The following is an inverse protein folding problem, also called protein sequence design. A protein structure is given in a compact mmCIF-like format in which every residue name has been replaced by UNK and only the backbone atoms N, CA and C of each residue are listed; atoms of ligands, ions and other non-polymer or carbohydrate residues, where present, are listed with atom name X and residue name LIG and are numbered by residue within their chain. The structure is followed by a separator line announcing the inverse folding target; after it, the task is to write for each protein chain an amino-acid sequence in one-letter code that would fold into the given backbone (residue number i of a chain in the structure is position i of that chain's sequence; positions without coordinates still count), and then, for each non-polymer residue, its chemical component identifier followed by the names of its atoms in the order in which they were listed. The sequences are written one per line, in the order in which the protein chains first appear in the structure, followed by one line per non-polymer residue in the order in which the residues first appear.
data_IF_026909809447
#
_entry.id   IF_026909809447
#
_cell.length_a   1.000
_cell.length_b   1.000
_cell.length_c   1.000
_cell.angle_alpha   90.00
_cell.angle_beta   90.00
_cell.angle_gamma   90.00
#
_symmetry.space_group_name_H-M   'P 1'
#
loop_
_entity.id
_entity.type
_entity.pdbx_description
1 polymer ?
#
# COMPACT_ATOMS: atom_id res chain seq x y z
N UNK A 1 7.67 -18.52 23.34
CA UNK A 1 7.77 -17.31 22.07
C UNK A 1 6.32 -17.56 21.50
N UNK A 2 5.84 -16.40 21.27
CA UNK A 2 4.38 -15.88 21.01
C UNK A 2 5.16 -15.04 19.50
N UNK A 3 5.15 -16.54 18.00
CA UNK A 3 5.62 -16.40 16.44
C UNK A 3 5.01 -15.12 15.43
N UNK A 4 3.45 -15.22 16.21
CA UNK A 4 2.89 -14.33 15.51
C UNK A 4 2.51 -12.69 15.88
N UNK A 5 2.84 -12.53 16.95
CA UNK A 5 2.85 -11.58 17.97
C UNK A 5 4.09 -10.97 18.08
N UNK A 6 5.41 -11.67 17.68
CA UNK A 6 6.38 -11.13 17.44
C UNK A 6 6.87 -10.67 15.35
N UNK A 7 6.39 -11.54 15.10
CA UNK A 7 5.73 -10.86 13.64
C UNK A 7 5.48 -9.27 13.14
N UNK A 8 3.88 -9.74 13.98
CA UNK A 8 3.46 -8.14 13.82
C UNK A 8 3.96 -7.35 14.22
N UNK A 9 4.52 -6.93 15.48
CA UNK A 9 5.71 -6.51 16.58
C UNK A 9 6.48 -5.88 15.09
N UNK A 10 7.38 -6.86 14.43
CA UNK A 10 8.56 -6.57 13.64
C UNK A 10 8.27 -5.71 12.72
N UNK A 11 7.12 -6.42 11.75
CA UNK A 11 6.17 -5.49 10.97
C UNK A 11 6.08 -4.34 11.15
N UNK A 12 5.34 -4.07 12.54
CA UNK A 12 4.48 -2.55 12.75
C UNK A 12 5.88 -1.70 13.28
N UNK A 13 6.86 -2.06 13.95
CA UNK A 13 7.90 -1.21 14.19
C UNK A 13 9.13 -0.94 13.31
N UNK A 14 9.65 -2.43 12.84
CA UNK A 14 10.44 -2.05 11.44
C UNK A 14 10.14 -1.76 10.36
N UNK A 15 9.42 -2.89 9.62
CA UNK A 15 9.34 -2.71 8.14
C UNK A 15 8.81 -1.79 7.45
N UNK A 16 7.75 -1.20 8.36
CA UNK A 16 6.39 -0.23 8.07
C UNK A 16 7.44 0.99 8.13
N UNK A 17 8.32 1.34 9.12
CA UNK A 17 9.00 2.72 9.26
C UNK A 17 10.24 2.79 8.09
N UNK A 18 10.25 1.59 7.27
CA UNK A 18 11.35 2.02 6.15
C UNK A 18 11.06 3.48 5.27
N UNK A 19 11.81 4.23 5.48
CA UNK A 19 11.80 5.71 4.40
C UNK A 19 12.19 5.21 2.97
N UNK A 20 10.82 5.28 2.06
CA UNK A 20 10.90 5.37 0.76
C UNK A 20 10.86 6.99 0.28
N UNK A 21 12.19 6.68 -0.72
CA UNK A 21 12.60 8.35 -1.60
C UNK A 21 13.41 7.96 -2.72
N UNK A 22 13.21 8.31 -3.27
CA UNK A 22 14.03 8.79 -4.70
C UNK A 22 15.36 8.88 -4.76
N UNK A 23 15.74 8.45 -5.62
CA UNK A 23 17.45 8.74 -6.47
C UNK A 23 17.47 10.11 -6.13
N UNK A 24 16.56 11.28 -6.55
CA UNK A 24 17.15 12.08 -6.22
C UNK A 24 17.06 13.12 -5.09
N UNK A 25 16.62 12.16 -3.91
CA UNK A 25 16.41 12.60 -2.71
C UNK A 25 17.41 11.86 -1.84
N UNK A 26 18.83 11.28 -2.75
CA UNK A 26 19.78 10.53 -1.38
C UNK A 26 20.64 11.56 -0.91
N UNK A 27 20.72 12.65 -1.09
CA UNK A 27 21.52 13.78 -0.54
C UNK A 27 20.76 14.25 1.19
N UNK A 28 19.41 13.97 0.94
CA UNK A 28 18.95 14.29 2.15
C UNK A 28 18.81 13.38 3.14
N UNK A 29 19.72 11.98 2.95
CA UNK A 29 19.87 10.99 4.13
C UNK A 29 21.56 11.59 4.76
N UNK A 30 21.35 11.55 6.29
CA UNK A 30 22.47 11.88 6.63
C UNK A 30 23.68 11.22 6.70
N UNK A 31 24.75 12.54 6.91
CA UNK A 31 26.04 11.74 6.32
C UNK A 31 26.46 10.70 7.41
N UNK A 32 27.28 9.54 7.29
CA UNK A 32 27.60 8.43 8.43
C UNK A 32 27.79 7.54 7.14
N UNK A 33 27.96 6.24 7.92
CA UNK A 33 28.30 4.91 7.27
C UNK A 33 27.10 3.84 7.00
N UNK A 34 26.74 3.49 6.28
CA UNK A 34 25.71 2.74 6.31
C UNK A 34 25.41 0.85 5.67
N UNK A 35 24.75 -0.09 6.28
CA UNK A 35 24.95 -0.90 5.03
C UNK A 35 24.11 -1.01 3.99
N UNK A 36 24.76 -1.07 2.46
CA UNK A 36 23.57 -1.68 1.68
C UNK A 36 23.93 -2.94 1.12
N UNK A 37 22.38 -3.03 0.21
CA UNK A 37 22.10 -4.04 -0.29
C UNK A 37 21.22 -3.13 -1.51
N UNK A 38 21.04 -4.80 -2.49
CA UNK A 38 19.96 -4.24 -3.92
C UNK A 38 19.03 -5.23 -3.17
N UNK A 39 17.89 -3.86 -3.63
CA UNK A 39 16.30 -4.20 -3.30
C UNK A 39 15.93 -5.18 -4.19
N UNK A 40 15.30 -6.53 -3.47
CA UNK A 40 14.68 -7.45 -4.63
C UNK A 40 13.18 -7.26 -4.29
N UNK A 41 12.63 -7.36 -5.99
CA UNK A 41 10.96 -7.33 -6.40
C UNK A 41 10.74 -8.66 -5.70
N UNK A 42 10.46 -8.93 -4.22
CA UNK A 42 9.79 -10.65 -4.04
C UNK A 42 8.83 -10.05 -2.94
N UNK A 43 8.56 -11.08 -2.19
CA UNK A 43 7.52 -11.13 -0.76
C UNK A 43 8.51 -11.16 0.04
N UNK A 44 7.94 -10.36 1.40
CA UNK A 44 8.39 -10.50 3.02
C UNK A 44 7.64 -11.37 3.05
N UNK A 45 8.43 -12.69 4.22
CA UNK A 45 8.07 -14.23 4.76
C UNK A 45 8.74 -14.02 5.65
N UNK A 46 8.71 -14.79 6.54
CA UNK A 46 9.36 -15.06 7.82
C UNK A 46 9.67 -16.90 8.22
N UNK A 47 10.79 -16.96 8.40
CA UNK A 47 10.75 -18.83 8.79
C UNK A 47 10.81 -18.27 9.92
N UNK A 48 10.09 -19.22 11.06
CA UNK A 48 9.80 -19.36 12.43
C UNK A 48 10.63 -21.16 12.58
N UNK A 49 11.25 -20.97 13.52
CA UNK A 49 11.75 -22.41 14.02
C UNK A 49 11.26 -22.43 15.52
N UNK A 50 10.27 -22.85 16.02
CA UNK A 50 10.44 -23.07 17.72
C UNK A 50 10.41 -24.93 18.15
N UNK A 51 11.50 -25.11 18.91
CA UNK A 51 12.20 -26.45 18.78
C UNK A 51 12.28 -27.07 17.58
N UNK A 52 11.45 -28.22 17.40
CA UNK A 52 11.58 -28.94 16.37
C UNK A 52 11.13 -28.56 15.38
N UNK A 53 10.00 -27.80 15.49
CA UNK A 53 8.84 -27.22 14.23
C UNK A 53 9.37 -26.24 13.52
N UNK A 54 9.32 -25.75 12.56
CA UNK A 54 9.18 -24.76 11.95
C UNK A 54 8.29 -24.61 10.29
N UNK A 55 8.28 -23.34 10.43
CA UNK A 55 7.14 -23.04 9.16
C UNK A 55 7.95 -21.85 8.55
N UNK A 56 7.01 -21.19 7.57
CA UNK A 56 7.44 -20.11 6.99
C UNK A 56 5.99 -19.45 6.34
N UNK A 57 5.64 -18.24 7.17
CA UNK A 57 4.58 -17.67 7.59
C UNK A 57 4.65 -16.25 6.79
N UNK A 58 3.42 -15.85 7.16
CA UNK A 58 3.61 -14.45 6.76
C UNK A 58 3.41 -13.74 7.91
N UNK A 59 2.67 -12.07 8.07
CA UNK A 59 2.51 -11.53 9.19
C UNK A 59 0.83 -11.38 9.19
N UNK A 60 0.22 -12.13 8.05
CA UNK A 60 -1.09 -12.61 7.73
C UNK A 60 -1.58 -14.45 8.00
N UNK A 61 -0.49 -14.73 8.30
CA UNK A 61 -0.39 -16.10 9.29
C UNK A 61 -0.59 -17.08 8.33
N UNK A 62 -0.57 -16.71 6.78
CA UNK A 62 -0.65 -17.58 5.75
C UNK A 62 0.76 -18.60 6.20
N UNK A 63 0.66 -19.55 5.26
CA UNK A 63 1.56 -20.77 5.61
C UNK A 63 2.00 -21.28 4.28
N UNK A 64 2.85 -20.81 3.53
CA UNK A 64 3.67 -21.51 2.79
C UNK A 64 4.63 -22.78 2.41
N UNK A 65 4.98 -23.46 3.84
CA UNK A 65 5.99 -24.23 4.19
C UNK A 65 5.79 -25.63 3.27
N UNK A 66 4.42 -25.93 2.91
CA UNK A 66 4.79 -27.06 1.74
C UNK A 66 4.49 -26.23 0.44
N UNK A 67 4.59 -25.40 0.43
CA UNK A 67 4.52 -25.38 -0.97
C UNK A 67 6.27 -24.93 -1.42
N UNK A 68 6.82 -24.47 -0.14
CA UNK A 68 8.51 -23.76 -0.82
C UNK A 68 8.97 -24.78 0.40
N UNK A 69 8.96 -26.06 0.21
CA UNK A 69 10.07 -27.63 0.89
C UNK A 69 11.18 -27.24 0.80
N UNK A 70 11.73 -26.84 -0.12
CA UNK A 70 13.28 -27.13 -0.14
C UNK A 70 13.56 -25.84 0.64
N UNK A 71 13.25 -24.42 0.36
CA UNK A 71 14.05 -23.40 1.55
C UNK A 71 13.42 -23.73 2.35
N UNK A 72 12.23 -24.63 3.00
CA UNK A 72 12.29 -24.81 4.59
C UNK A 72 13.63 -25.85 4.62
N UNK A 73 13.59 -27.03 4.40
CA UNK A 73 14.65 -28.46 4.43
C UNK A 73 15.96 -27.26 4.68
N UNK A 74 16.50 -26.15 3.55
CA UNK A 74 17.15 -26.09 3.71
C UNK A 74 17.88 -24.88 5.05
N UNK A 75 16.57 -24.48 5.36
CA UNK A 75 16.89 -24.09 6.87
C UNK A 75 16.59 -24.48 7.74
N UNK A 76 15.88 -25.58 7.82
CA UNK A 76 15.55 -26.21 8.91
C UNK A 76 17.46 -27.38 9.11
N UNK A 77 18.13 -27.46 8.50
CA UNK A 77 19.44 -27.94 8.12
C UNK A 77 20.27 -27.19 8.29
N UNK A 78 20.47 -26.00 7.91
CA UNK A 78 21.48 -24.95 8.40
C UNK A 78 21.42 -24.25 10.09
N UNK A 79 19.71 -24.62 10.46
CA UNK A 79 19.87 -23.89 11.97
C UNK A 79 19.14 -25.53 12.90
N UNK A 80 20.03 -26.51 12.40
CA UNK A 80 19.71 -27.64 12.85
C UNK A 80 20.38 -27.34 14.65
N UNK A 81 21.08 -26.53 15.09
CA UNK A 81 21.59 -25.90 15.88
C UNK A 81 20.78 -25.05 16.91
N UNK A 82 19.87 -24.64 16.20
CA UNK A 82 18.92 -23.13 17.15
C UNK A 82 17.75 -23.49 17.13
N UNK A 83 17.39 -23.45 18.66
CA UNK A 83 16.28 -24.11 19.41
C UNK A 83 14.96 -22.92 18.95
N UNK A 84 14.77 -21.64 19.14
CA UNK A 84 14.17 -20.76 18.65
C UNK A 84 14.70 -19.99 17.90
N UNK A 85 14.48 -19.45 17.23
CA UNK A 85 14.47 -18.48 15.42
C UNK A 85 13.35 -17.84 14.82
N UNK A 86 13.50 -16.23 15.08
CA UNK A 86 12.50 -15.98 13.48
C UNK A 86 13.63 -14.76 12.59
N UNK A 87 13.64 -15.64 11.87
CA UNK A 87 14.30 -14.80 10.52
C UNK A 87 13.56 -14.03 9.43
N UNK A 88 12.91 -12.74 9.18
CA UNK A 88 12.67 -12.02 8.17
C UNK A 88 13.44 -12.16 6.56
N UNK A 89 12.94 -12.77 5.98
CA UNK A 89 13.60 -12.53 4.35
C UNK A 89 12.87 -12.23 3.08
N UNK A 90 13.21 -11.85 2.11
CA UNK A 90 12.43 -12.18 0.86
C UNK A 90 12.45 -12.65 0.11
N UNK A 91 10.97 -13.60 -0.34
CA UNK A 91 10.85 -14.51 -0.89
C UNK A 91 11.34 -14.14 -2.66
N UNK A 92 11.91 -14.40 -3.31
CA UNK A 92 12.16 -14.05 -4.83
C UNK A 92 11.99 -15.25 -5.60
N UNK A 93 12.16 -14.98 -7.04
CA UNK A 93 12.25 -15.85 -8.13
C UNK A 93 13.80 -15.47 -8.81
N UNK A 94 14.27 -16.05 -8.89
CA UNK A 94 15.72 -16.68 -8.98
C UNK A 94 15.42 -16.46 -10.91
N UNK A 95 16.01 -15.44 -11.22
CA UNK A 95 16.20 -14.92 -12.52
C UNK A 95 17.88 -14.93 -13.10
N UNK A 96 18.15 -15.22 -14.34
CA UNK A 96 19.04 -14.43 -14.89
C UNK A 96 19.07 -12.72 -15.77
N UNK A 97 17.40 -12.06 -15.27
CA UNK A 97 17.42 -10.90 -15.80
C UNK A 97 16.90 -10.62 -14.11
N UNK A 98 16.39 -8.76 -13.86
CA UNK A 98 15.74 -8.71 -13.06
C UNK A 98 15.09 -9.26 -12.39
N UNK A 99 14.83 -9.66 -10.99
CA UNK A 99 13.83 -10.51 -10.20
C UNK A 99 12.53 -9.59 -10.30
N UNK A 100 11.39 -9.87 -10.25
CA UNK A 100 10.33 -9.69 -10.34
C UNK A 100 8.63 -10.20 -9.48
N UNK A 101 8.65 -9.52 -9.16
CA UNK A 101 7.20 -9.87 -7.91
C UNK A 101 6.08 -10.85 -8.65
N UNK A 102 5.18 -10.45 -9.86
CA UNK A 102 5.07 -11.48 -10.98
C UNK A 102 5.73 -13.27 -11.04
N UNK A 103 7.10 -12.96 -10.83
CA UNK A 103 7.32 -14.08 -11.31
C UNK A 103 7.40 -14.97 -9.93
N UNK A 104 7.54 -14.45 -8.74
CA UNK A 104 7.46 -14.79 -7.66
C UNK A 104 6.14 -15.74 -7.55
N UNK A 105 4.87 -14.29 -7.65
CA UNK A 105 3.81 -15.35 -7.44
C UNK A 105 3.61 -16.22 -8.94
N UNK A 106 3.75 -16.20 -10.00
CA UNK A 106 4.11 -17.18 -10.57
C UNK A 106 4.86 -18.51 -10.12
N UNK A 107 5.55 -18.44 -9.62
CA UNK A 107 6.36 -19.35 -9.12
C UNK A 107 5.94 -20.14 -7.87
N UNK A 108 5.16 -19.49 -7.23
CA UNK A 108 4.18 -20.45 -5.80
C UNK A 108 3.11 -20.63 -6.39
N UNK A 109 2.27 -20.39 -7.83
CA UNK A 109 1.69 -21.62 -8.51
C UNK A 109 1.62 -22.31 -9.35
N UNK A 110 3.30 -22.63 -9.79
CA UNK A 110 3.80 -23.66 -10.75
C UNK A 110 4.92 -24.70 -9.95
N UNK A 111 4.98 -25.84 -10.12
CA UNK A 111 5.68 -26.61 -9.53
C UNK A 111 7.00 -26.86 -10.50
N UNK A 112 7.06 -26.42 -11.49
CA UNK A 112 8.42 -26.45 -11.69
C UNK A 112 9.57 -25.25 -11.69
N UNK A 113 8.67 -24.39 -12.20
CA UNK A 113 8.93 -22.85 -11.59
C UNK A 113 9.47 -22.62 -10.14
N UNK A 114 8.31 -23.00 -8.97
CA UNK A 114 9.06 -23.19 -7.57
C UNK A 114 10.44 -23.78 -7.36
N UNK A 115 10.95 -24.68 -7.90
CA UNK A 115 12.46 -24.70 -7.75
C UNK A 115 13.12 -23.42 -8.07
N UNK A 116 13.12 -22.35 -8.50
CA UNK A 116 13.95 -21.25 -8.86
C UNK A 116 13.11 -20.16 -7.36
N UNK A 117 12.53 -20.64 -6.53
CA UNK A 117 11.95 -19.88 -5.74
C UNK A 117 13.41 -19.66 -4.58
N UNK A 118 13.48 -18.34 -4.26
CA UNK A 118 14.67 -18.28 -2.94
C UNK A 118 14.35 -17.52 -2.00
N UNK A 119 14.79 -17.60 -0.29
CA UNK A 119 14.36 -16.82 0.75
C UNK A 119 15.98 -16.11 0.75
N UNK A 120 15.55 -15.29 0.61
CA UNK A 120 17.20 -14.08 0.81
C UNK A 120 16.83 -13.48 2.34
N UNK A 121 17.20 -14.00 2.90
CA UNK A 121 17.61 -13.52 4.66
C UNK A 121 18.60 -11.99 4.62
N UNK A 122 17.36 -11.40 5.22
CA UNK A 122 18.20 -9.94 5.87
C UNK A 122 17.85 -9.53 7.09
N UNK A 123 17.09 -10.17 8.07
CA UNK A 123 17.42 -9.29 9.16
C UNK A 123 16.75 -10.95 10.28
N UNK A 124 16.73 -10.80 11.53
CA UNK A 124 16.61 -11.65 12.74
C UNK A 124 15.99 -10.87 13.43
N UNK A 125 14.28 -11.25 13.75
CA UNK A 125 13.45 -11.10 14.61
C UNK A 125 13.55 -11.57 15.49
N UNK A 126 14.02 -12.48 16.23
CA UNK A 126 13.74 -12.92 17.40
C UNK A 126 14.73 -14.12 17.26
N UNK A 127 15.93 -14.69 18.61
CA UNK A 127 16.29 -15.48 18.77
C UNK A 127 16.63 -15.93 19.94
N UNK A 128 17.86 -17.22 20.29
CA UNK A 128 17.60 -17.36 21.65
C UNK A 128 19.24 -16.34 22.02
N UNK A 129 19.47 -15.70 20.81
CA UNK A 129 20.95 -14.74 20.97
C UNK A 129 20.42 -13.56 21.51
N UNK A 130 21.29 -12.96 22.06
CA UNK A 130 21.02 -11.72 22.58
C UNK A 130 21.96 -10.34 21.26
N UNK A 131 20.96 -10.28 20.21
CA UNK A 131 21.85 -9.23 19.40
C UNK A 131 21.37 -8.06 19.20
N UNK A 132 22.40 -6.94 18.99
CA UNK A 132 21.94 -6.07 19.96
C UNK A 132 21.50 -4.73 18.52
N UNK A 133 22.48 -4.74 17.25
CA UNK A 133 22.81 -4.29 16.08
C UNK A 133 22.76 -4.69 15.02
N UNK A 134 22.39 -4.37 13.99
CA UNK A 134 22.39 -5.37 12.55
C UNK A 134 23.68 -5.91 11.80
N UNK A 135 24.87 -5.38 12.57
CA UNK A 135 25.96 -6.01 11.99
C UNK A 135 26.21 -7.57 12.64
N UNK A 136 25.94 -7.22 14.20
CA UNK A 136 26.37 -8.54 14.71
C UNK A 136 25.16 -9.40 14.22
N UNK A 137 23.79 -8.91 13.74
CA UNK A 137 23.25 -10.07 13.29
C UNK A 137 23.56 -10.57 12.10
N UNK A 138 23.74 -9.53 11.12
CA UNK A 138 24.56 -10.07 9.84
C UNK A 138 25.63 -10.90 9.66
N UNK A 139 26.82 -10.53 10.68
CA UNK A 139 27.90 -11.62 10.98
C UNK A 139 27.06 -12.90 11.15
N UNK A 140 26.36 -13.39 12.24
CA UNK A 140 25.36 -13.77 13.00
C UNK A 140 25.06 -15.44 11.58
N UNK A 141 24.07 -13.86 10.89
CA UNK A 141 23.38 -15.19 9.73
C UNK A 141 24.28 -15.37 8.57
N UNK A 142 25.31 -14.66 8.15
CA UNK A 142 26.60 -15.07 7.34
C UNK A 142 27.11 -16.33 7.91
N UNK A 143 27.37 -16.31 9.61
CA UNK A 143 28.32 -17.88 9.69
C UNK A 143 27.08 -18.96 10.05
N UNK A 144 25.40 -18.91 10.16
CA UNK A 144 24.81 -19.77 10.16
C UNK A 144 24.06 -20.65 8.53
N UNK A 145 24.14 -19.38 8.05
CA UNK A 145 23.22 -19.26 6.66
C UNK A 145 24.31 -19.52 5.77
N UNK A 146 24.91 -18.63 5.51
CA UNK A 146 26.13 -18.34 4.09
C UNK A 146 25.44 -17.39 3.59
N UNK A 147 26.39 -17.32 2.50
CA UNK A 147 25.62 -16.29 1.31
C UNK A 147 25.91 -16.62 -0.22
N UNK A 148 25.58 -17.97 -0.66
CA UNK A 148 25.78 -18.41 -1.93
C UNK A 148 24.58 -18.07 -2.47
N UNK A 149 24.05 -17.46 -2.91
CA UNK A 149 22.75 -17.55 -3.76
C UNK A 149 21.95 -18.44 -4.72
N UNK A 150 22.79 -19.49 -4.94
CA UNK A 150 22.68 -20.35 -5.00
C UNK A 150 22.19 -21.72 -4.44
N UNK A 151 21.91 -21.78 -3.29
CA UNK A 151 20.97 -22.13 -1.94
C UNK A 151 19.90 -21.50 -2.30
N UNK A 152 19.05 -22.71 -1.85
CA UNK A 152 17.54 -22.09 -2.01
C UNK A 152 17.46 -20.82 -0.93
N UNK A 153 18.03 -20.79 0.18
CA UNK A 153 17.96 -19.89 1.40
C UNK A 153 19.34 -19.32 1.44
N UNK A 154 19.45 -17.97 1.75
CA UNK A 154 20.81 -17.53 1.80
C UNK A 154 20.36 -16.01 2.65
N UNK A 155 21.62 -15.55 2.70
CA UNK A 155 21.60 -13.93 3.76
C UNK A 155 21.79 -13.34 2.31
N UNK A 156 20.91 -11.96 2.22
CA UNK A 156 21.92 -11.25 0.81
C UNK A 156 22.19 -10.31 1.44
N UNK A 157 23.09 -10.21 0.62
CA UNK A 157 24.54 -9.30 0.97
C UNK A 157 24.45 -7.89 1.18
N UNK A 158 25.31 -7.50 2.14
CA UNK A 158 25.45 -6.25 1.96
C UNK A 158 26.92 -5.73 2.23
N UNK A 159 27.22 -4.53 1.83
CA UNK A 159 28.38 -3.93 1.96
C UNK A 159 28.41 -2.90 2.76
N UNK A 160 29.62 -2.39 3.35
CA UNK A 160 29.42 -1.21 4.31
C UNK A 160 30.07 -0.12 3.51
N UNK A 161 29.20 1.46 3.48
CA UNK A 161 29.23 1.95 2.59
C UNK A 161 29.41 3.56 3.28
N UNK A 162 29.99 4.48 2.26
CA UNK A 162 29.64 6.09 2.91
C UNK A 162 29.09 6.49 2.42
N UNK A 163 28.07 7.50 3.20
CA UNK A 163 26.84 8.34 2.34
C UNK A 163 27.19 8.65 1.25
N UNK A 164 28.30 9.25 0.59
CA UNK A 164 28.74 9.86 -0.65
C UNK A 164 28.98 8.86 -1.56
N UNK A 165 29.15 7.41 -1.10
CA UNK A 165 29.23 6.09 -2.24
C UNK A 165 27.84 5.86 -2.77
N UNK A 166 26.84 6.02 -1.88
CA UNK A 166 25.34 5.41 -2.24
C UNK A 166 24.95 5.95 -3.05
N UNK A 167 25.49 7.31 -4.01
CA UNK A 167 25.01 7.89 -5.79
C UNK A 167 25.77 7.15 -6.94
N UNK A 168 27.10 6.47 -6.36
CA UNK A 168 27.69 6.07 -7.04
C UNK A 168 26.70 4.33 -7.30
N UNK A 169 27.00 3.51 -5.90
CA UNK A 169 25.72 2.60 -5.66
C UNK A 169 24.59 2.29 -6.98
N UNK A 170 23.84 3.24 -6.37
CA UNK A 170 22.75 3.73 -6.84
C UNK A 170 23.10 3.91 -8.72
N UNK A 171 23.92 4.24 -9.36
CA UNK A 171 23.99 4.16 -10.41
C UNK A 171 24.42 2.59 -10.75
N UNK A 172 25.22 2.25 -10.32
CA UNK A 172 26.02 0.37 -10.68
C UNK A 172 24.93 -0.38 -10.32
N UNK A 173 24.40 -0.61 -9.32
CA UNK A 173 23.40 -1.65 -8.97
C UNK A 173 21.67 -1.38 -9.88
N UNK A 174 21.33 -0.41 -9.64
CA UNK A 174 20.49 0.03 -10.04
C UNK A 174 19.95 0.50 -11.32
N UNK A 175 20.88 1.54 -12.02
CA UNK A 175 20.96 2.02 -13.22
C UNK A 175 21.41 0.73 -14.59
N UNK A 176 22.52 0.12 -14.02
CA UNK A 176 23.44 -0.54 -14.99
C UNK A 176 22.76 -2.29 -15.18
N UNK A 177 22.62 -2.65 -13.66
CA UNK A 177 22.07 -4.02 -13.65
C UNK A 177 20.80 -4.38 -13.57
N UNK A 178 20.02 -2.92 -13.59
CA UNK A 178 18.67 -3.03 -13.90
C UNK A 178 17.85 -3.68 -12.79
N UNK A 179 18.52 -3.33 -11.26
CA UNK A 179 17.68 -3.57 -9.67
C UNK A 179 16.47 -2.80 -9.56
N UNK A 180 15.95 -3.24 -8.78
CA UNK A 180 14.34 -2.58 -8.29
C UNK A 180 14.57 -1.40 -7.54
N UNK A 181 15.98 -1.25 -7.00
CA UNK A 181 16.10 -0.01 -6.01
C UNK A 181 17.78 -0.52 -5.05
N UNK A 182 17.90 0.15 -4.22
CA UNK A 182 18.83 -0.17 -2.85
C UNK A 182 18.16 0.03 -1.67
N UNK A 183 18.36 -0.69 -0.59
CA UNK A 183 18.12 -0.51 1.09
C UNK A 183 19.14 -0.19 1.49
N UNK A 184 19.33 1.26 1.94
CA UNK A 184 20.13 1.32 2.87
C UNK A 184 19.97 1.72 4.66
N UNK A 185 20.78 1.16 5.48
CA UNK A 185 20.32 0.80 6.60
C UNK A 185 21.34 1.22 7.88
N UNK A 186 21.09 1.42 9.03
CA UNK A 186 21.73 1.71 9.88
C UNK A 186 20.95 1.41 10.98
N UNK A 187 21.43 1.34 12.18
CA UNK A 187 20.67 0.44 13.13
C UNK A 187 19.30 2.14 13.39
N UNK A 188 19.81 3.03 13.19
CA UNK A 188 18.09 3.46 13.74
C UNK A 188 17.28 3.73 12.03
N UNK A 189 17.89 3.83 11.13
CA UNK A 189 17.02 4.14 9.98
C UNK A 189 17.13 3.16 8.77
N UNK A 190 15.96 2.49 8.11
CA UNK A 190 16.17 2.17 6.77
C UNK A 190 15.54 2.84 5.70
N UNK A 191 16.09 2.98 4.54
CA UNK A 191 15.93 3.63 3.35
C UNK A 191 15.95 2.91 2.49
N UNK A 192 14.34 2.84 1.70
CA UNK A 192 14.66 2.11 0.18
C UNK A 192 14.38 3.35 -0.91
N UNK A 193 15.48 3.13 -1.67
CA UNK A 193 15.66 4.12 -2.64
C UNK A 193 15.48 3.53 -4.04
N UNK A 194 14.12 4.42 -4.61
CA UNK A 194 14.13 3.72 -5.88
C UNK A 194 14.24 4.85 -7.06
N UNK A 195 14.13 4.43 -8.18
CA UNK A 195 14.18 5.10 -9.42
C UNK A 195 12.76 5.93 -9.17
N UNK A 196 12.43 7.06 -10.04
CA UNK A 196 11.33 7.56 -10.06
C UNK A 196 10.60 7.22 -11.54
N UNK A 197 10.13 6.81 -11.11
CA UNK A 197 8.90 6.21 -13.27
C UNK A 197 7.92 7.32 -13.35
N UNK A 198 7.57 7.62 -14.40
CA UNK A 198 6.67 8.74 -15.46
C UNK A 198 5.37 7.83 -15.80
N UNK A 199 4.02 7.95 -15.78
CA UNK A 199 3.24 7.20 -16.17
C UNK A 199 1.89 8.33 -16.95
N UNK A 200 1.38 8.41 -17.87
CA UNK A 200 0.57 9.17 -18.82
C UNK A 200 -0.91 8.45 -17.93
N UNK A 201 -1.09 9.30 -16.90
CA UNK A 201 -2.68 9.05 -16.32
C UNK A 201 -3.61 10.27 -17.06
N UNK A 202 -5.25 9.49 -16.68
CA UNK A 202 -6.60 10.12 -16.79
C UNK A 202 -6.82 11.34 -15.86
N UNK A 203 -6.86 12.64 -15.85
CA UNK A 203 -7.67 13.15 -14.86
C UNK A 203 -9.21 13.06 -14.72
N UNK A 204 -9.45 12.55 -14.03
CA UNK A 204 -10.96 12.13 -13.56
C UNK A 204 -11.93 13.24 -12.39
N UNK A 205 -11.78 13.73 -11.62
CA UNK A 205 -11.67 14.59 -11.05
C UNK A 205 -10.60 15.07 -10.20
N UNK A 206 -11.46 16.83 -9.65
CA UNK A 206 -11.04 17.21 -8.77
C UNK A 206 -11.32 18.22 -7.50
N UNK A 207 -10.30 18.71 -6.61
CA UNK A 207 -10.74 18.90 -5.50
C UNK A 207 -10.30 20.66 -5.96
N UNK A 208 -11.23 21.20 -4.79
CA UNK A 208 -10.69 23.30 -4.70
C UNK A 208 -9.55 23.25 -3.50
N UNK A 209 -8.82 24.14 -3.35
CA UNK A 209 -8.50 24.93 -2.23
C UNK A 209 -9.14 25.92 -1.64
N UNK A 210 -8.30 26.06 -0.57
CA UNK A 210 -9.29 27.09 0.55
C UNK A 210 -8.86 28.46 -0.34
N UNK A 211 -8.26 28.67 -1.36
CA UNK A 211 -8.23 29.85 -2.35
C UNK A 211 -9.15 29.49 -3.36
N UNK A 212 -9.81 30.60 -3.83
CA UNK A 212 -10.65 30.49 -5.12
C UNK A 212 -10.12 30.32 -6.27
N UNK A 213 -10.70 29.63 -7.27
CA UNK A 213 -9.91 29.45 -8.60
C UNK A 213 -9.01 28.47 -8.55
N UNK A 214 -8.67 27.95 -7.57
CA UNK A 214 -7.28 26.76 -7.57
C UNK A 214 -7.77 25.22 -7.43
N UNK A 215 -7.24 24.47 -8.03
CA UNK A 215 -6.69 23.12 -7.72
C UNK A 215 -6.22 23.09 -6.91
N UNK A 216 -6.82 21.64 -5.75
CA UNK A 216 -6.24 21.42 -4.67
C UNK A 216 -5.34 20.18 -5.40
N UNK A 217 -5.96 18.74 -5.53
CA UNK A 217 -5.79 18.09 -5.91
C UNK A 217 -6.51 17.48 -6.84
N UNK A 218 -6.11 16.44 -7.92
CA UNK A 218 -6.56 15.71 -9.17
C UNK A 218 -6.77 14.13 -8.47
N UNK A 219 -8.24 13.34 -9.09
CA UNK A 219 -8.01 12.25 -8.81
C UNK A 219 -7.92 11.34 -10.35
N UNK A 220 -6.90 10.68 -10.34
CA UNK A 220 -6.49 9.67 -11.10
C UNK A 220 -6.71 8.48 -11.52
N UNK A 221 -7.08 8.18 -13.16
CA UNK A 221 -6.94 7.00 -13.18
C UNK A 221 -6.29 6.39 -14.95
N UNK A 222 -6.47 5.30 -14.82
CA UNK A 222 -6.39 4.44 -16.55
C UNK A 222 -7.17 3.68 -16.76
N UNK A 223 -7.18 3.71 -18.02
CA UNK A 223 -8.28 2.65 -18.76
C UNK A 223 -7.91 1.20 -18.70
N UNK A 224 -8.85 0.09 -17.89
CA UNK A 224 -8.90 -1.32 -18.02
C UNK A 224 -9.05 -1.70 -19.45
N UNK A 225 -10.03 -1.16 -19.82
CA UNK A 225 -10.05 -1.68 -21.59
C UNK A 225 -10.78 -0.16 -21.99
N UNK A 226 -11.16 -0.18 -23.80
CA UNK A 226 -11.38 0.41 -24.23
C UNK A 226 -12.63 1.57 -23.42
N UNK A 227 -13.18 1.00 -22.85
CA UNK A 227 -14.86 1.69 -22.12
C UNK A 227 -14.30 1.97 -20.35
N UNK A 228 -13.89 1.32 -19.93
CA UNK A 228 -13.90 1.04 -18.15
C UNK A 228 -12.73 1.59 -18.15
N UNK A 229 -12.49 2.94 -16.78
CA UNK A 229 -11.72 3.14 -16.10
C UNK A 229 -11.36 2.74 -14.82
N UNK A 230 -10.55 2.71 -14.29
CA UNK A 230 -9.81 2.61 -12.82
C UNK A 230 -9.18 3.34 -12.25
N UNK A 231 -9.89 3.80 -11.03
CA UNK A 231 -8.93 4.90 -10.14
C UNK A 231 -7.94 4.20 -9.97
N UNK A 232 -6.41 5.31 -9.48
CA UNK A 232 -5.41 4.70 -9.49
C UNK A 232 -4.67 5.69 -8.33
N UNK A 233 -5.39 6.51 -7.72
CA UNK A 233 -5.35 7.01 -6.94
C UNK A 233 -5.46 9.11 -7.03
N UNK A 234 -4.78 9.66 -6.09
CA UNK A 234 -4.76 11.15 -6.25
C UNK A 234 -3.85 11.84 -6.36
N UNK A 235 -3.49 13.07 -6.88
CA UNK A 235 -1.75 14.01 -6.59
C UNK A 235 -2.61 15.22 -6.53
N UNK A 236 -1.92 15.68 -5.53
CA UNK A 236 -1.95 17.05 -4.50
C UNK A 236 -0.63 18.00 -5.28
N UNK A 237 0.45 16.98 -5.47
CA UNK A 237 1.57 18.08 -5.88
C UNK A 237 1.59 18.26 -7.28
N UNK A 238 0.58 19.60 -7.57
CA UNK A 238 0.67 19.97 -8.52
C UNK A 238 1.53 21.26 -9.05
N UNK A 239 1.91 21.60 -10.17
CA UNK A 239 3.06 23.11 -9.96
C UNK A 239 1.79 24.39 -10.05
N UNK A 240 2.15 25.22 -9.32
CA UNK A 240 1.63 26.66 -8.96
C UNK A 240 1.04 27.26 -10.60
N UNK A 241 1.92 26.85 -11.25
CA UNK A 241 1.17 27.67 -12.70
C UNK A 241 0.14 27.04 -13.32
N UNK A 242 0.59 25.88 -13.06
CA UNK A 242 -1.03 24.86 -13.68
C UNK A 242 -2.41 24.67 -12.81
N UNK A 243 -2.30 25.18 -11.80
CA UNK A 243 -3.71 25.14 -10.67
C UNK A 243 -4.27 25.87 -11.36
N UNK A 244 -4.19 27.28 -11.60
CA UNK A 244 -5.00 27.84 -12.08
C UNK A 244 -5.56 27.67 -13.82
N UNK A 245 -4.60 26.63 -15.09
CA UNK A 245 -4.80 26.38 -15.80
C UNK A 245 -5.64 25.47 -15.77
N UNK A 246 -5.71 24.37 -14.97
CA UNK A 246 -6.56 23.01 -14.55
C UNK A 246 -7.85 23.49 -14.28
N UNK A 247 -7.63 24.55 -13.17
CA UNK A 247 -9.20 24.95 -12.55
C UNK A 247 -9.97 25.47 -14.08
N UNK A 248 -9.61 26.01 -15.03
CA UNK A 248 -10.56 26.80 -16.02
C UNK A 248 -10.64 25.74 -17.25
N UNK A 249 -9.83 24.56 -17.55
CA UNK A 249 -10.15 23.34 -18.10
C UNK A 249 -11.08 22.51 -17.54
N UNK A 250 -11.01 22.01 -16.20
CA UNK A 250 -11.59 21.33 -15.68
C UNK A 250 -13.12 21.44 -15.18
N UNK A 251 -13.20 22.92 -14.91
CA UNK A 251 -14.57 23.28 -14.32
C UNK A 251 -14.91 22.89 -15.93
N UNK A 252 -14.66 23.31 -16.97
CA UNK A 252 -15.59 23.38 -17.89
C UNK A 252 -16.46 21.87 -18.60
N UNK A 253 -15.09 20.75 -17.70
CA UNK A 253 -15.48 19.49 -17.91
C UNK A 253 -16.53 18.63 -17.10
N UNK A 254 -16.63 19.51 -16.08
CA UNK A 254 -17.64 18.88 -15.04
C UNK A 254 -18.64 18.00 -15.56
N UNK A 255 -18.93 16.91 -14.70
CA UNK A 255 -20.05 15.68 -15.05
C UNK A 255 -20.89 15.33 -13.79
N UNK A 256 -21.92 14.68 -13.92
CA UNK A 256 -22.69 13.67 -12.87
C UNK A 256 -21.44 12.50 -12.92
N UNK A 257 -22.52 11.77 -11.80
CA UNK A 257 -21.70 10.95 -11.02
C UNK A 257 -22.71 10.08 -10.68
N UNK A 258 -23.14 8.66 -10.47
CA UNK A 258 -23.71 7.74 -9.70
C UNK A 258 -22.71 7.34 -8.38
N UNK A 259 -21.81 8.06 -8.10
CA UNK A 259 -20.78 7.58 -6.71
C UNK A 259 -20.42 8.93 -6.40
N UNK A 260 -20.20 9.36 -5.44
CA UNK A 260 -19.33 10.20 -4.50
C UNK A 260 -17.54 9.47 -3.78
N UNK A 261 -17.01 10.34 -4.17
CA UNK A 261 -15.51 10.11 -3.91
C UNK A 261 -15.12 10.98 -2.74
N UNK A 262 -14.14 11.15 -2.02
CA UNK A 262 -13.91 11.52 -1.16
C UNK A 262 -12.35 12.33 -0.69
N UNK A 263 -11.67 12.48 -1.02
CA UNK A 263 -10.23 12.98 -0.48
C UNK A 263 -9.79 12.74 0.87
N UNK A 264 -8.36 12.70 1.01
CA UNK A 264 -8.18 12.17 2.72
C UNK A 264 -8.58 13.34 3.60
N UNK A 265 -8.37 14.51 3.11
CA UNK A 265 -9.04 15.71 3.67
C UNK A 265 -10.30 16.03 3.91
N UNK A 266 -11.37 15.28 3.23
CA UNK A 266 -12.85 15.35 3.59
C UNK A 266 -13.63 15.90 2.12
N UNK A 267 -12.65 16.82 1.09
CA UNK A 267 -13.34 17.52 0.43
C UNK A 267 -13.81 16.75 -0.73
N UNK A 268 -15.36 16.81 -1.02
CA UNK A 268 -15.46 16.06 -2.15
C UNK A 268 -14.17 16.16 -3.48
N UNK A 269 -14.71 15.77 -4.31
CA UNK A 269 -14.00 15.68 -5.40
C UNK A 269 -15.32 15.68 -6.97
N UNK A 270 -14.99 16.74 -7.26
CA UNK A 270 -16.14 17.15 -8.48
C UNK A 270 -15.40 16.29 -9.77
N UNK A 271 -16.36 15.38 -10.64
CA UNK A 271 -16.11 14.38 -11.34
C UNK A 271 -15.54 15.30 -12.88
N UNK A 272 -15.24 15.00 -13.36
CA UNK A 272 -15.14 15.45 -14.76
C UNK A 272 -14.99 14.20 -15.99
N UNK A 273 -15.45 14.61 -17.20
CA UNK A 273 -14.98 13.96 -18.83
C UNK A 273 -13.58 13.52 -18.63
N UNK A 274 -13.33 12.59 -19.05
CA UNK A 274 -12.20 12.01 -18.61
C UNK A 274 -11.53 12.05 -19.75
N UNK A 275 -10.75 13.37 -20.22
CA UNK A 275 -10.26 13.64 -21.58
C UNK A 275 -8.98 14.61 -21.53
N UNK A 276 -8.45 14.73 -20.10
CA UNK A 276 -7.47 15.12 -19.77
C UNK A 276 -6.54 14.36 -19.54
N UNK A 277 -4.98 14.53 -20.05
CA UNK A 277 -3.91 12.90 -19.78
C UNK A 277 -2.99 14.00 -19.34
N UNK A 278 -2.53 13.85 -18.25
CA UNK A 278 -0.98 14.51 -17.45
C UNK A 278 -0.21 13.19 -17.45
N UNK A 279 1.03 13.22 -17.06
CA UNK A 279 1.84 13.04 -16.67
C UNK A 279 2.34 13.07 -15.63
N UNK A 280 2.41 12.03 -15.04
CA UNK A 280 2.69 12.01 -13.71
C UNK A 280 4.12 11.34 -13.23
N UNK A 281 5.16 11.74 -12.74
CA UNK A 281 6.20 11.65 -11.62
C UNK A 281 5.86 10.46 -10.75
N UNK A 282 6.07 9.50 -10.24
CA UNK A 282 5.94 9.02 -9.29
C UNK A 282 6.86 7.82 -8.63
N UNK A 283 7.25 7.84 -7.36
CA UNK A 283 7.90 6.60 -6.80
C UNK A 283 7.49 5.24 -7.18
N UNK A 284 6.22 4.70 -7.25
CA UNK A 284 6.03 3.73 -7.24
C UNK A 284 4.44 3.68 -7.59
N UNK A 285 3.91 2.74 -8.21
CA UNK A 285 2.48 2.27 -7.63
C UNK A 285 2.19 0.67 -6.97
N UNK A 286 1.85 0.90 -6.09
CA UNK A 286 1.33 0.65 -4.28
C UNK A 286 0.57 -0.53 -4.89
N UNK A 287 0.73 -1.76 -5.05
CA UNK A 287 -0.33 -2.43 -5.10
C UNK A 287 -0.94 -2.88 -3.98
N UNK A 288 -0.27 -3.26 -2.85
CA UNK A 288 -0.74 -3.68 -1.47
C UNK A 288 -0.98 -2.90 -0.24
N UNK A 289 -2.01 -2.45 0.50
CA UNK A 289 -1.95 -1.70 1.83
C UNK A 289 -1.20 -1.77 3.06
N UNK A 290 -0.87 -1.43 3.77
CA UNK A 290 0.20 -1.81 4.80
C UNK A 290 -0.20 -2.78 5.67
N UNK A 291 -1.59 -3.68 5.78
CA UNK A 291 -1.69 -4.53 6.42
C UNK A 291 -2.24 -6.32 4.97
N UNK A 292 -1.13 -5.93 4.12
CA UNK A 292 -0.47 -6.75 3.02
C UNK A 292 -1.72 -7.25 2.41
N UNK A 293 -3.24 -6.30 2.28
CA UNK A 293 -4.54 -6.31 1.85
C UNK A 293 -4.23 -5.86 0.04
N UNK A 294 -4.39 -6.43 -1.26
CA UNK A 294 -4.58 -5.91 -2.05
C UNK A 294 -5.32 -4.48 -2.01
N UNK A 295 -4.82 -2.91 -3.08
CA UNK A 295 -5.82 -2.45 -2.90
C UNK A 295 -6.67 -2.32 -3.93
N UNK A 296 -8.23 -1.87 -3.77
CA UNK A 296 -8.90 -1.66 -4.74
C UNK A 296 -9.63 -0.65 -4.80
N UNK A 297 -9.61 -0.71 -5.79
CA UNK A 297 -10.76 0.83 -6.15
C UNK A 297 -12.21 0.98 -6.99
N UNK A 298 -12.55 1.68 -7.46
CA UNK A 298 -13.99 1.70 -8.22
C UNK A 298 -13.04 1.94 -9.85
N UNK A 299 -14.14 1.08 -10.71
CA UNK A 299 -13.75 0.95 -11.89
C UNK A 299 -15.66 1.72 -12.58
N UNK A 300 -15.29 2.58 -13.42
CA UNK A 300 -16.16 3.32 -14.01
C UNK A 300 -16.22 3.43 -15.43
N UNK A 301 -17.04 3.95 -16.09
CA UNK A 301 -17.29 3.91 -17.13
C UNK A 301 -17.91 5.85 -17.58
N UNK A 302 -17.48 6.28 -18.53
CA UNK A 302 -17.53 7.64 -19.59
C UNK A 302 -19.21 7.08 -20.33
N UNK A 303 -20.44 7.56 -19.68
CA UNK A 303 -21.67 7.47 -20.55
C UNK A 303 -22.85 8.63 -20.29
N UNK A 304 -23.36 8.89 -21.26
CA UNK A 304 -24.55 9.89 -21.10
C UNK A 304 -24.24 10.95 -20.08
N UNK A 305 -22.74 11.71 -20.54
CA UNK A 305 -22.14 12.94 -19.61
C UNK A 305 -22.22 12.27 -18.07
N UNK A 306 -22.11 11.56 -18.04
CA UNK A 306 -21.89 10.76 -16.30
C UNK A 306 -20.98 9.90 -16.09
N UNK A 307 -20.16 9.89 -15.06
CA UNK A 307 -19.39 8.65 -14.82
C UNK A 307 -19.89 7.83 -13.85
N UNK A 308 -20.32 6.71 -14.32
CA UNK A 308 -21.18 5.81 -13.88
C UNK A 308 -19.96 4.22 -13.56
N UNK A 309 -20.00 4.04 -11.96
CA UNK A 309 -19.86 2.77 -11.53
C UNK A 309 -19.82 1.75 -11.96
N UNK A 310 -19.02 0.70 -12.22
CA UNK A 310 -19.55 -0.20 -12.62
C UNK A 310 -18.89 -1.74 -11.90
N UNK A 311 -18.29 -1.54 -10.63
CA UNK A 311 -17.40 -2.09 -9.77
C UNK A 311 -16.09 -1.63 -8.78
N UNK A 312 -16.00 -2.62 -9.02
CA UNK A 312 -14.50 -2.76 -7.67
C UNK A 312 -13.43 -3.66 -8.21
N UNK A 313 -12.07 -3.49 -8.44
CA UNK A 313 -11.01 -4.21 -9.48
C UNK A 313 -9.70 -4.43 -8.34
N UNK A 314 -9.25 -5.10 -8.35
CA UNK A 314 -7.14 -4.97 -7.78
C UNK A 314 -7.03 -3.69 -8.62
N UNK A 315 -6.43 -2.88 -7.81
CA UNK A 315 -5.64 -1.48 -8.28
C UNK A 315 -4.59 -0.92 -7.64
N UNK A 316 -3.85 -0.20 -7.90
CA UNK A 316 -2.60 0.45 -7.27
C UNK A 316 -3.22 1.70 -6.50
N UNK A 317 -2.00 2.57 -5.82
CA UNK A 317 -1.95 3.82 -5.64
C UNK A 317 -0.85 4.56 -5.97
N UNK A 318 -0.68 5.24 -6.77
CA UNK A 318 0.34 6.52 -6.85
C UNK A 318 0.92 7.18 -5.37
N UNK A 319 2.28 6.23 -5.54
CA UNK A 319 2.76 6.60 -3.85
C UNK A 319 4.10 8.22 -4.78
N UNK A 320 4.10 9.42 -4.02
CA UNK A 320 4.60 10.60 -3.64
C UNK A 320 4.82 10.98 -5.33
N UNK A 321 3.53 11.39 -5.99
CA UNK A 321 3.37 11.71 -7.22
C UNK A 321 3.28 12.49 -7.46
N UNK A 322 3.76 13.49 -8.53
CA UNK A 322 4.11 14.94 -8.55
C UNK A 322 3.64 15.00 -10.60
N UNK A 323 2.77 15.99 -10.40
CA UNK A 323 1.91 16.02 -12.03
C UNK A 323 3.39 17.03 -12.38
N UNK A 324 4.22 16.23 -13.88
CA UNK A 324 4.93 16.95 -14.82
C UNK A 324 4.47 17.90 -15.61
N UNK A 325 3.40 17.84 -16.32
CA UNK A 325 2.56 18.28 -17.22
C UNK A 325 1.17 17.62 -17.92
N UNK A 326 0.77 18.56 -18.61
CA UNK A 326 -0.35 18.34 -19.48
C UNK A 326 -0.35 17.61 -20.76
N UNK A 327 -0.67 16.46 -20.92
CA UNK A 327 0.14 15.76 -22.29
C UNK A 327 -1.47 16.35 -22.92
N UNK A 328 -0.72 17.32 -24.42
CA UNK A 328 -1.70 17.99 -25.28
C UNK A 328 -1.45 16.62 -26.56
N UNK A 329 -0.73 15.96 -26.45
CA UNK A 329 -0.11 14.89 -27.66
C UNK A 329 -0.59 13.65 -27.51
N UNK A 330 -1.28 12.94 -26.17
CA UNK A 330 -1.63 12.01 -26.15
C UNK A 330 -3.24 12.00 -26.05
N UNK A 331 -3.93 10.81 -26.30
CA UNK A 331 -5.18 10.80 -26.37
C UNK A 331 -5.42 10.05 -25.15
N UNK A 332 -7.08 10.28 -24.09
CA UNK A 332 -7.41 9.62 -23.43
C UNK A 332 -8.26 8.67 -24.62
N UNK A 333 -7.25 7.66 -23.87
CA UNK A 333 -7.84 6.21 -24.57
C UNK A 333 -7.02 5.55 -24.23
N UNK A 334 -7.05 3.56 -24.39
CA UNK A 334 -6.82 2.41 -23.46
C UNK A 334 -4.71 2.52 -24.11
N UNK A 335 -4.42 2.54 -25.11
CA UNK A 335 -3.14 2.89 -25.75
C UNK A 335 -2.10 3.58 -24.48
N UNK A 336 -2.71 4.98 -24.63
CA UNK A 336 -1.95 5.85 -24.40
C UNK A 336 -1.94 6.33 -22.45
N UNK A 337 -3.44 5.47 -22.16
CA UNK A 337 -3.65 5.98 -20.56
C UNK A 337 -4.02 4.48 -19.90
N UNK A 338 -3.00 3.56 -20.50
CA UNK A 338 -3.94 1.96 -20.06
C UNK A 338 -2.95 1.35 -19.56
N UNK A 339 -4.36 0.18 -18.57
CA UNK A 339 -3.40 -0.30 -17.58
C UNK A 339 -2.17 -1.14 -17.78
N UNK A 340 -1.76 -1.30 -19.31
CA UNK A 340 0.49 -1.85 -19.26
C UNK A 340 0.83 -0.92 -18.62
N UNK A 341 0.75 -0.01 -18.70
CA UNK A 341 1.98 1.22 -17.82
C UNK A 341 2.19 1.03 -16.60
N UNK A 342 0.44 0.69 -15.78
CA UNK A 342 0.83 0.04 -14.32
C UNK A 342 1.51 -1.10 -14.42
N UNK A 343 1.47 -2.51 -15.18
CA UNK A 343 2.12 -3.65 -14.97
C UNK A 343 3.55 -3.52 -15.16
N UNK A 344 3.61 -2.63 -16.24
CA UNK A 344 5.15 -2.40 -16.07
C UNK A 344 5.64 -2.11 -15.19
N UNK A 345 5.07 -0.58 -14.72
CA UNK A 345 5.75 -0.55 -13.52
C UNK A 345 5.76 -0.74 -12.29
N UNK A 346 4.34 -1.45 -11.61
CA UNK A 346 4.75 -1.93 -10.37
C UNK A 346 4.82 -3.73 -10.50
N UNK A 347 5.24 -4.70 -11.36
CA UNK A 347 5.13 -5.48 -11.75
C UNK A 347 4.65 -6.82 -11.46
N UNK A 348 3.22 -6.12 -11.20
CA UNK A 348 2.15 -6.73 -11.03
C UNK A 348 1.14 -7.64 -12.12
N UNK A 349 1.06 -8.44 -12.22
CA UNK A 349 0.39 -9.43 -13.48
C UNK A 349 -1.03 -8.97 -13.55
N UNK A 350 -1.12 -8.84 -14.84
CA UNK A 350 -2.80 -8.38 -15.63
C UNK A 350 -3.98 -9.65 -15.22
N UNK A 351 -3.02 -10.61 -14.79
CA UNK A 351 -4.03 -11.49 -14.27
C UNK A 351 -4.84 -11.41 -12.63
N UNK A 352 -3.85 -10.28 -12.07
CA UNK A 352 -4.20 -10.19 -10.86
C UNK A 352 -5.35 -8.62 -10.78
N UNK A 353 -5.60 -8.05 -11.78
CA UNK A 353 -6.48 -6.94 -11.94
C UNK A 353 -7.44 -7.73 -12.14
N UNK A 354 -8.35 -8.60 -11.47
CA UNK A 354 -9.11 -9.27 -11.36
C UNK A 354 -10.54 -8.57 -10.93
N UNK A 355 -11.90 -8.40 -11.63
CA UNK A 355 -13.30 -7.81 -11.78
C UNK A 355 -13.51 -8.49 -10.10
N UNK A 356 -13.89 -7.96 -8.98
CA UNK A 356 -14.62 -8.10 -7.95
C UNK A 356 -15.66 -7.90 -8.33
N UNK A 357 -17.32 -8.80 -8.34
CA UNK A 357 -18.39 -8.95 -8.24
C UNK A 357 -19.09 -8.52 -7.37
N UNK A 358 -19.09 -7.76 -6.61
CA UNK A 358 -19.44 -7.00 -5.54
C UNK A 358 -21.29 -7.48 -6.04
N UNK A 359 -22.19 -8.01 -6.69
CA UNK A 359 -23.33 -8.14 -6.75
C UNK A 359 -23.62 -9.87 -5.86
N UNK A 360 -22.72 -10.23 -5.95
CA UNK A 360 -22.56 -11.71 -5.17
C UNK A 360 -22.21 -11.95 -3.82
N UNK A 361 -21.83 -10.27 -3.17
CA UNK A 361 -21.69 -10.11 -1.71
C UNK A 361 -23.23 -9.81 -0.70
N UNK A 362 -23.30 -10.47 -0.02
CA UNK A 362 -24.84 -10.47 0.83
C UNK A 362 -24.71 -9.12 1.05
N UNK A 363 -25.96 -8.56 1.74
CA UNK A 363 -26.24 -7.42 1.80
C UNK A 363 -25.73 -7.14 3.45
N UNK A 364 -25.13 -6.07 4.27
CA UNK A 364 -24.99 -5.25 5.18
C UNK A 364 -25.65 -4.95 5.77
N UNK A 365 -26.19 -5.61 7.03
CA UNK A 365 -27.14 -4.90 8.04
C UNK A 365 -26.99 -4.20 8.97
N UNK A 366 -27.73 -2.99 9.83
CA UNK A 366 -27.43 -2.24 9.88
C UNK A 366 -27.67 -2.82 11.55
N UNK A 367 -27.28 -2.66 12.61
CA UNK A 367 -27.82 -3.14 14.01
C UNK A 367 -27.78 -1.92 14.90
N UNK A 368 -26.68 -0.86 14.92
CA UNK A 368 -27.42 0.32 15.57
C UNK A 368 -27.38 1.69 14.83
N UNK A 369 -27.46 2.59 14.95
CA UNK A 369 -27.78 3.84 14.68
C UNK A 369 -28.10 4.82 15.31
N UNK A 370 -27.18 5.57 15.69
CA UNK A 370 -27.59 7.04 16.81
C UNK A 370 -27.25 8.11 15.97
N UNK A 371 -27.79 9.31 16.42
CA UNK A 371 -27.66 10.86 16.42
C UNK A 371 -27.65 11.68 17.40
N UNK A 372 -26.46 12.64 17.06
CA UNK A 372 -26.59 13.51 18.32
C UNK A 372 -26.29 15.01 17.51
N UNK A 373 -27.15 15.88 18.37
CA UNK A 373 -27.00 17.11 18.42
C UNK A 373 -26.46 18.34 18.70
N UNK A 374 -25.67 19.07 18.73
CA UNK A 374 -25.22 20.27 19.73
C UNK A 374 -25.29 21.14 19.26
N UNK A 375 -26.38 21.94 19.91
CA UNK A 375 -25.96 23.70 19.49
C UNK A 375 -24.94 24.50 19.30
N UNK A 376 -24.27 25.22 18.66
CA UNK A 376 -23.24 26.45 18.65
C UNK A 376 -23.48 27.34 17.97
N UNK A 377 -22.50 28.62 18.30
CA UNK A 377 -22.84 30.05 18.13
C UNK A 377 -22.33 30.18 16.54
N UNK A 378 -22.27 28.91 15.53
CA UNK A 378 -22.00 28.50 14.08
C UNK A 378 -23.06 27.61 14.28
N UNK A 379 -24.11 27.38 14.14
CA UNK A 379 -25.41 26.32 13.63
C UNK A 379 -25.14 25.14 14.46
N UNK A 380 -26.22 24.67 13.84
CA UNK A 380 -26.36 22.86 15.07
C UNK A 380 -25.40 21.91 14.35
N UNK A 381 -24.62 21.20 15.46
CA UNK A 381 -23.68 20.47 14.78
C UNK A 381 -24.36 19.18 15.20
N UNK A 382 -23.80 18.36 13.97
CA UNK A 382 -24.73 16.72 13.83
C UNK A 382 -23.46 15.94 13.75
N UNK A 383 -23.84 15.13 14.81
CA UNK A 383 -22.66 13.33 14.71
C UNK A 383 -23.95 12.68 14.83
N UNK A 384 -23.38 11.24 13.63
CA UNK A 384 -23.99 9.77 13.92
C UNK A 384 -23.29 8.91 13.75
N UNK A 385 -23.20 8.12 14.52
CA UNK A 385 -22.95 6.28 14.70
C UNK A 385 -23.46 5.69 14.27
N UNK A 386 -22.60 4.84 13.52
CA UNK A 386 -23.41 3.29 13.32
C UNK A 386 -22.62 2.58 13.33
N UNK A 387 -23.12 1.59 13.60
CA UNK A 387 -22.45 -0.24 13.72
C UNK A 387 -23.43 -1.21 13.01
N UNK A 388 -22.84 -1.66 11.85
CA UNK A 388 -22.77 -2.88 10.91
C UNK A 388 -22.57 -4.42 11.55
N UNK A 389 -23.49 -4.76 10.55
CA UNK A 389 -22.53 -6.70 10.45
C UNK A 389 -22.16 -6.29 8.30
N UNK A 390 -21.38 -6.97 8.47
CA UNK A 390 -20.96 -6.60 6.86
C UNK A 390 -21.22 -7.73 6.07
N UNK A 391 -21.78 -8.84 6.55
CA UNK A 391 -22.37 -10.49 5.79
C UNK A 391 -21.15 -10.50 4.92
N UNK A 392 -20.20 -10.22 5.19
CA UNK A 392 -19.17 -10.24 3.87
C UNK A 392 -17.75 -10.72 4.37
N UNK A 393 -17.58 -11.19 5.55
CA UNK A 393 -16.76 -11.95 6.18
C UNK A 393 -15.54 -13.15 5.82
N UNK A 394 -16.55 -13.85 4.90
CA UNK A 394 -16.04 -14.84 4.16
C UNK A 394 -15.12 -14.37 3.35
N UNK A 395 -15.48 -13.09 2.44
CA UNK A 395 -14.32 -12.70 1.61
C UNK A 395 -13.26 -11.79 2.63
N UNK A 396 -11.86 -12.08 2.23
CA UNK A 396 -10.67 -11.83 2.99
C UNK A 396 -10.39 -10.22 3.24
N UNK A 397 -11.28 -9.61 2.62
CA UNK A 397 -11.15 -7.91 2.41
C UNK A 397 -12.08 -7.16 3.17
N UNK A 398 -13.40 -7.66 3.73
CA UNK A 398 -14.32 -7.45 5.17
C UNK A 398 -14.41 -7.59 6.33
N UNK A 399 -14.18 -6.50 7.11
CA UNK A 399 -14.58 -7.13 8.58
C UNK A 399 -15.83 -7.25 8.92
N UNK A 400 -16.15 -8.23 10.12
CA UNK A 400 -17.41 -8.80 10.11
C UNK A 400 -18.13 -8.00 10.59
N UNK A 401 -17.50 -6.94 11.43
CA UNK A 401 -18.83 -5.91 11.99
C UNK A 401 -17.54 -4.47 11.89
N UNK A 402 -18.46 -2.88 11.43
CA UNK A 402 -17.86 -1.98 11.24
C UNK A 402 -18.65 -0.86 12.57
N UNK A 403 -17.67 -0.02 13.68
CA UNK A 403 -18.32 0.90 13.72
C UNK A 403 -17.75 1.98 12.95
N UNK A 404 -19.00 3.07 12.60
CA UNK A 404 -18.48 3.86 11.95
C UNK A 404 -19.18 5.68 12.63
N UNK A 405 -18.22 6.43 13.18
CA UNK A 405 -18.56 7.78 13.53
C UNK A 405 -18.22 8.82 12.19
N UNK A 406 -19.20 9.37 11.97
CA UNK A 406 -19.44 10.73 11.66
C UNK A 406 -19.72 12.02 12.04
N UNK A 407 -19.25 13.12 11.75
CA UNK A 407 -19.15 14.50 11.88
C UNK A 407 -19.34 15.65 11.39
N UNK A 408 -20.58 16.17 11.02
CA UNK A 408 -20.75 17.27 10.25
C UNK A 408 -21.02 18.52 11.18
N UNK A 409 -20.67 18.85 11.91
CA UNK A 409 -19.77 19.93 12.94
C UNK A 409 -19.66 21.52 11.48
N UNK A 410 -20.35 22.53 11.57
CA UNK A 410 -19.81 23.24 10.93
C UNK A 410 -18.66 24.42 11.12
N UNK A 411 -18.79 25.24 10.19
CA UNK A 411 -17.09 25.42 9.95
C UNK A 411 -15.73 24.69 10.21
N UNK A 412 -16.05 23.69 9.49
CA UNK A 412 -14.85 22.99 9.35
C UNK A 412 -13.97 23.12 8.15
N UNK A 413 -12.56 23.27 8.25
CA UNK A 413 -12.53 22.96 6.62
C UNK A 413 -12.56 21.86 5.71
N UNK A 414 -12.69 20.50 6.40
CA UNK A 414 -13.26 19.64 5.73
C UNK A 414 -14.83 18.81 6.12
N UNK A 415 -15.78 19.24 5.19
CA UNK A 415 -17.38 19.21 5.60
C UNK A 415 -18.08 17.63 6.67
N UNK A 416 -16.90 16.98 6.32
CA UNK A 416 -17.26 15.71 6.98
C UNK A 416 -15.64 14.58 7.57
N UNK A 417 -15.85 15.18 9.41
CA UNK A 417 -15.13 14.15 9.74
C UNK A 417 -15.36 12.69 9.89
N UNK A 418 -14.85 11.81 9.69
CA UNK A 418 -15.23 10.35 9.66
C UNK A 418 -14.17 9.61 10.30
N UNK A 419 -14.42 8.75 11.05
CA UNK A 419 -13.52 7.13 11.82
C UNK A 419 -14.35 6.17 11.74
N UNK A 420 -13.66 5.39 11.28
CA UNK A 420 -14.07 4.00 10.73
C UNK A 420 -13.07 2.94 11.80
N UNK A 421 -13.76 2.15 12.39
CA UNK A 421 -13.34 1.01 13.27
C UNK A 421 -13.81 -0.44 13.15
N UNK A 422 -12.98 -1.63 12.39
CA UNK A 422 -13.37 -2.35 11.87
C UNK A 422 -13.20 -3.46 13.07
N UNK A 423 -13.67 -4.58 13.82
CA UNK A 423 -14.55 -5.15 14.29
C UNK A 423 -14.43 -6.93 14.01
N UNK A 424 -14.13 -8.02 14.45
CA UNK A 424 -14.31 -9.21 14.26
C UNK A 424 -15.09 -9.96 15.04
N UNK A 425 -15.58 -9.14 16.35
CA UNK A 425 -16.50 -9.57 17.41
C UNK A 425 -17.52 -8.66 17.46
N UNK A 426 -18.81 -8.70 17.85
CA UNK A 426 -19.64 -8.08 17.66
C UNK A 426 -20.03 -7.27 19.24
N UNK A 427 -19.87 -7.73 20.45
CA UNK A 427 -19.80 -7.52 21.54
C UNK A 427 -18.63 -6.06 22.03
N UNK A 428 -16.99 -6.80 21.35
CA UNK A 428 -16.74 -5.45 21.54
C UNK A 428 -16.59 -4.60 20.55
N UNK A 429 -17.53 -4.59 18.98
CA UNK A 429 -17.66 -3.36 18.57
C UNK A 429 -18.50 -2.92 19.07
N UNK A 430 -19.77 -3.18 19.61
CA UNK A 430 -21.03 -2.43 20.20
C UNK A 430 -20.54 -2.27 21.71
N UNK A 431 -19.44 -1.99 22.42
CA UNK A 431 -18.55 -1.89 23.48
C UNK A 431 -17.74 -0.45 23.44
N UNK A 432 -17.12 -0.55 21.85
CA UNK A 432 -16.71 0.86 21.51
C UNK A 432 -17.08 1.94 20.76
N UNK A 433 -18.25 1.45 20.42
CA UNK A 433 -19.58 2.25 20.07
C UNK A 433 -20.21 2.86 21.07
N UNK A 434 -20.41 2.25 22.31
CA UNK A 434 -20.92 2.60 23.62
C UNK A 434 -19.53 3.68 24.27
N UNK A 435 -18.74 3.72 24.41
CA UNK A 435 -17.22 4.59 24.80
C UNK A 435 -17.59 5.61 24.33
N UNK A 436 -17.76 5.89 22.72
CA UNK A 436 -17.81 6.30 21.85
C UNK A 436 -19.03 7.36 22.16
N UNK A 437 -20.14 6.80 22.39
CA UNK A 437 -21.67 7.71 22.61
C UNK A 437 -21.40 8.42 24.23
N UNK A 438 -21.02 7.52 25.38
CA UNK A 438 -20.45 8.13 26.28
C UNK A 438 -19.96 9.35 26.27
N UNK A 439 -18.45 9.01 25.90
CA UNK A 439 -18.17 10.64 26.03
C UNK A 439 -18.51 11.17 24.89
N UNK A 440 -19.18 10.98 24.23
CA UNK A 440 -19.95 12.30 23.11
C UNK A 440 -20.57 12.87 24.02
N UNK A 441 -21.50 12.22 24.82
CA UNK A 441 -22.64 12.67 25.81
C UNK A 441 -21.78 13.69 26.90
N UNK A 442 -20.87 13.58 27.53
CA UNK A 442 -19.85 14.04 28.39
C UNK A 442 -20.17 15.44 27.93
N UNK A 443 -19.57 15.31 26.44
CA UNK A 443 -19.08 16.75 25.85
C UNK A 443 -20.55 17.52 25.87
N UNK A 444 -21.56 17.10 26.40
CA UNK A 444 -22.82 17.97 25.93
C UNK A 444 -23.68 17.76 24.21
N UNK A 445 -23.52 16.53 24.26
CA UNK A 445 -24.16 16.19 22.83
C UNK A 445 -25.43 15.54 23.54
N UNK A 446 -26.42 16.09 22.73
CA UNK A 446 -28.02 15.28 23.00
C UNK A 446 -28.27 14.27 22.13
N UNK A 447 -28.78 13.10 22.34
CA UNK A 447 -29.65 12.71 21.67
C UNK A 447 -30.66 12.89 20.35
N UNK A 448 -30.76 12.78 19.36
CA UNK A 448 -31.87 13.42 18.25
C UNK A 448 -32.40 12.18 17.56
N UNK A 449 -33.82 11.78 18.11
CA UNK A 449 -34.64 11.25 17.66
C UNK A 449 -35.29 12.02 16.27
N UNK A 450 -34.65 11.27 15.03
CA UNK A 450 -35.06 11.89 13.54
C UNK A 450 -35.80 10.67 13.42
#
# INVERSE_FOLDING_TARGET
MDIITSIKKYKNSVTRKYISISNDEIDTIKKGEYWLSKKFDGQLWFYCKSNKNSKIINSNENDISNIVKDIKNDLDKKLSKSKNIILAGELYFLSNERERYGDTISGLGDNEKKKKLRLGVFDIVESDKLLSNFEDKYKFLKKIIGQKNKDFAHVLAHEKVKHNEIKKSFKDIVEKEDAEGLIVRNDSNVYKIKKEETADLLITGYTLGSNANQIRSVSLGVFLNEKEIMHVGSCGNIPTNLRKDLYKKLTKLKVSSNFQKIASNGSAYNFVKPEIVCEIKLLEFQGDKSNDQPIRHLKYEYSNKSLNATGRARSVSVLNSNIIDIRSDKKANFDDCGLNQIIRISGIPKSEFKEINDKDLPKSKIIKREIFKKESKKGIAIRKFLFWKSNKEKSSDYPSFLCYYLDYSEGRSDPIKRKLYPFEDEKLGLGHLKKLIDENIKKGWEKHNG
#
